data_IF_769078004403
#
_entry.id   IF_769078004403
#
_cell.length_a   1.000
_cell.length_b   1.000
_cell.length_c   1.000
_cell.angle_alpha   90.00
_cell.angle_beta   90.00
_cell.angle_gamma   90.00
#
_symmetry.space_group_name_H-M   'P 1'
#
loop_
_entity.id
_entity.type
_entity.pdbx_description
1 polymer ?
#
# COMPACT_ATOMS: atom_id res chain seq x y z
N UNK A 1 -14.27 8.45 -2.71
CA UNK A 1 -13.79 7.96 -1.61
C UNK A 1 -12.31 8.32 -2.35
N UNK A 2 -11.54 9.16 -2.55
CA UNK A 2 -10.21 9.42 -3.32
C UNK A 2 -8.75 9.21 -2.39
N UNK A 3 -8.02 8.76 -3.16
CA UNK A 3 -6.92 9.09 -2.56
C UNK A 3 -6.21 9.95 -2.81
N UNK A 4 -5.51 11.24 -2.13
CA UNK A 4 -4.40 12.30 -2.96
C UNK A 4 -3.26 12.28 -2.58
N UNK A 5 -2.35 12.15 -3.41
CA UNK A 5 -0.43 11.71 -2.88
C UNK A 5 -0.35 13.01 -4.09
N UNK A 6 0.93 14.08 -3.48
CA UNK A 6 1.52 14.99 -4.21
C UNK A 6 0.81 15.62 -4.82
N UNK A 7 -0.35 16.13 -4.45
CA UNK A 7 -1.18 16.97 -5.73
C UNK A 7 -2.33 16.19 -6.42
N UNK A 8 -1.56 14.72 -6.61
CA UNK A 8 -2.62 14.02 -7.68
C UNK A 8 -3.41 13.13 -6.86
N UNK A 9 -4.63 13.02 -7.78
CA UNK A 9 -5.64 12.29 -6.79
C UNK A 9 -6.06 11.33 -7.99
N UNK A 10 -6.16 10.55 -6.96
CA UNK A 10 -7.06 8.18 -7.69
C UNK A 10 -8.39 8.47 -6.68
N UNK A 11 -9.16 7.73 -7.71
CA UNK A 11 -10.48 7.47 -7.49
C UNK A 11 -10.22 6.04 -6.29
N UNK A 12 -9.24 5.06 -6.97
CA UNK A 12 -9.00 3.74 -5.72
C UNK A 12 -7.79 4.29 -4.88
N UNK A 13 -8.01 3.67 -3.53
CA UNK A 13 -7.28 3.60 -2.64
C UNK A 13 -6.19 2.63 -2.18
N UNK A 14 -6.73 1.17 -3.37
CA UNK A 14 -5.89 0.19 -3.62
C UNK A 14 -4.62 0.34 -4.41
N UNK A 15 -3.93 -0.14 -4.51
CA UNK A 15 -2.48 0.41 -4.78
C UNK A 15 -2.39 -1.27 -4.94
N UNK A 16 -1.54 -1.78 -5.99
CA UNK A 16 -0.92 -2.86 -6.72
C UNK A 16 -0.10 -3.22 -6.96
N UNK A 17 0.65 -4.41 -6.79
CA UNK A 17 2.18 -5.24 -7.51
C UNK A 17 2.16 -5.63 -9.14
N UNK A 18 3.10 -5.82 -9.19
CA UNK A 18 3.17 -6.62 -11.02
C UNK A 18 3.69 -8.07 -10.40
N UNK A 19 4.06 -8.51 -9.07
CA UNK A 19 5.15 -9.58 -8.80
C UNK A 19 4.12 -11.10 -9.05
N UNK A 20 4.60 -12.00 -8.89
CA UNK A 20 4.00 -13.43 -8.59
C UNK A 20 3.07 -13.95 -9.58
N UNK A 21 2.04 -13.36 -9.87
CA UNK A 21 1.22 -13.54 -10.77
C UNK A 21 1.82 -14.74 -11.94
N UNK A 22 1.02 -15.96 -12.44
CA UNK A 22 1.10 -16.69 -13.23
C UNK A 22 1.92 -16.65 -14.89
N UNK A 23 1.16 -15.53 -14.81
CA UNK A 23 1.37 -14.65 -16.60
C UNK A 23 1.10 -13.30 -16.41
N UNK A 24 1.33 -12.51 -17.39
CA UNK A 24 1.25 -11.42 -17.43
C UNK A 24 -0.57 -11.04 -17.94
N UNK A 25 -0.64 -11.98 -18.55
CA UNK A 25 -2.12 -11.92 -18.98
C UNK A 25 -3.34 -11.99 -17.81
N UNK A 26 -2.53 -12.63 -16.65
CA UNK A 26 -3.50 -13.33 -15.42
C UNK A 26 -3.25 -12.00 -14.45
N UNK A 27 -2.20 -11.10 -14.70
CA UNK A 27 -1.82 -9.66 -13.85
C UNK A 27 -2.74 -8.65 -14.38
N UNK A 28 -2.90 -8.99 -15.65
CA UNK A 28 -4.11 -7.62 -16.55
C UNK A 28 -5.00 -7.86 -15.98
N UNK A 29 -5.34 -9.17 -15.95
CA UNK A 29 -6.98 -9.11 -15.62
C UNK A 29 -6.93 -9.02 -14.43
N UNK A 30 -6.12 -9.04 -12.98
CA UNK A 30 -6.48 -8.79 -11.65
C UNK A 30 -6.10 -7.39 -11.27
N UNK A 31 -5.22 -6.57 -12.17
CA UNK A 31 -5.54 -5.19 -12.23
C UNK A 31 -6.84 -4.16 -12.46
N UNK A 32 -7.19 -5.04 -13.41
CA UNK A 32 -9.00 -4.36 -14.07
C UNK A 32 -9.80 -4.75 -12.66
N UNK A 33 -9.66 -6.28 -12.42
CA UNK A 33 -10.66 -6.33 -11.40
C UNK A 33 -10.59 -5.62 -10.07
N UNK A 34 -9.06 -5.17 -9.35
CA UNK A 34 -9.32 -4.61 -8.45
C UNK A 34 -9.65 -3.40 -8.54
N UNK A 35 -9.65 -2.68 -9.80
CA UNK A 35 -9.41 -1.14 -10.12
C UNK A 35 -8.72 -0.16 -9.61
N UNK A 36 -7.54 -0.71 -9.00
CA UNK A 36 -6.76 0.14 -8.69
C UNK A 36 -6.09 0.77 -9.83
N UNK A 37 -5.92 2.20 -9.77
CA UNK A 37 -4.93 3.36 -10.20
C UNK A 37 -3.41 3.29 -10.34
N UNK A 38 -2.95 3.15 -9.18
CA UNK A 38 -1.62 2.78 -9.12
C UNK A 38 -1.08 1.75 -8.88
N UNK A 39 0.03 1.85 -10.20
CA UNK A 39 0.56 -0.18 -10.38
C UNK A 39 2.19 -0.14 -9.81
N UNK A 40 2.62 -0.99 -8.60
CA UNK A 40 3.84 -0.95 -8.42
C UNK A 40 4.91 -1.84 -9.46
N UNK A 41 5.57 -1.13 -9.89
CA UNK A 41 6.67 -1.87 -11.17
C UNK A 41 8.06 -1.91 -10.58
N UNK A 42 8.65 -3.01 -9.94
CA UNK A 42 10.48 -3.20 -9.84
C UNK A 42 11.03 -2.65 -11.01
N UNK A 43 11.87 -1.77 -10.38
CA UNK A 43 12.75 -1.12 -11.62
C UNK A 43 14.11 -2.45 -12.48
N UNK A 44 14.15 -3.14 -11.07
CA UNK A 44 15.26 -4.45 -11.31
C UNK A 44 14.29 -5.37 -12.78
N UNK A 45 13.31 -5.27 -13.00
CA UNK A 45 12.21 -6.49 -13.71
C UNK A 45 11.93 -5.78 -14.67
N UNK A 46 12.56 -4.24 -14.64
CA UNK A 46 11.72 -3.94 -16.31
C UNK A 46 12.93 -4.22 -16.98
N UNK A 47 12.57 -4.49 -18.63
CA UNK A 47 13.80 -4.98 -19.96
C UNK A 47 13.85 -4.25 -20.44
N UNK A 48 15.08 -2.94 -20.32
CA UNK A 48 15.02 -1.86 -20.88
C UNK A 48 15.69 -1.88 -22.14
N UNK A 49 16.15 -3.39 -22.38
CA UNK A 49 17.58 -3.35 -23.74
C UNK A 49 17.14 -4.31 -24.46
N UNK A 50 16.06 -5.30 -24.50
CA UNK A 50 15.56 -5.96 -25.03
C UNK A 50 14.12 -5.82 -25.37
N UNK A 51 13.76 -5.50 -26.91
CA UNK A 51 12.29 -4.67 -27.12
C UNK A 51 11.90 -6.10 -28.15
N UNK A 52 12.64 -6.75 -28.62
CA UNK A 52 11.95 -8.13 -29.12
C UNK A 52 11.52 -9.01 -28.17
N UNK A 53 11.13 -9.06 -26.62
CA UNK A 53 10.73 -10.09 -25.73
C UNK A 53 9.67 -9.18 -25.25
N UNK A 54 8.44 -10.04 -25.04
CA UNK A 54 6.86 -9.17 -24.18
C UNK A 54 7.79 -8.89 -22.90
N UNK A 55 7.27 -7.67 -22.49
CA UNK A 55 7.71 -6.82 -21.34
C UNK A 55 6.14 -6.93 -20.20
N UNK A 56 6.70 -6.97 -19.04
CA UNK A 56 5.59 -6.88 -18.25
C UNK A 56 4.97 -5.13 -18.15
N UNK A 57 5.18 -4.56 -19.29
CA UNK A 57 5.02 -3.01 -18.98
C UNK A 57 4.07 -2.93 -20.02
N UNK A 58 4.05 -4.00 -21.04
CA UNK A 58 2.91 -3.76 -22.36
C UNK A 58 1.50 -4.58 -21.81
N UNK A 59 1.73 -4.98 -20.74
CA UNK A 59 -0.02 -5.37 -19.76
C UNK A 59 -0.35 -4.91 -18.69
N UNK A 60 0.19 -3.43 -18.94
CA UNK A 60 0.17 -2.16 -17.86
C UNK A 60 -0.93 -1.36 -19.12
N UNK A 61 -2.03 -1.19 -18.43
CA UNK A 61 -2.76 -0.21 -19.44
C UNK A 61 -2.99 1.24 -18.24
N UNK A 62 -1.72 2.21 -19.55
CA UNK A 62 -0.88 3.30 -18.99
C UNK A 62 -2.25 4.52 -18.89
N UNK A 63 -3.49 4.58 -19.46
CA UNK A 63 -4.34 5.39 -19.69
C UNK A 63 -4.99 5.49 -18.42
N UNK A 64 -5.32 4.00 -18.11
CA UNK A 64 -5.87 4.47 -16.66
C UNK A 64 -4.95 3.97 -14.68
N UNK A 65 -3.79 3.29 -15.34
CA UNK A 65 -3.17 2.94 -14.46
C UNK A 65 -1.50 4.17 -14.04
N UNK A 66 -1.18 4.93 -13.05
CA UNK A 66 -0.03 4.77 -13.30
C UNK A 66 0.83 3.99 -12.52
N UNK A 67 2.31 4.34 -12.68
CA UNK A 67 3.06 3.44 -13.01
C UNK A 67 4.22 3.79 -11.40
N UNK A 68 4.21 3.07 -10.30
CA UNK A 68 5.21 3.60 -9.11
C UNK A 68 6.41 2.66 -8.99
N UNK A 69 7.33 3.05 -10.02
CA UNK A 69 8.52 2.47 -9.67
C UNK A 69 9.08 2.13 -8.32
N UNK A 70 9.52 0.74 -8.03
CA UNK A 70 9.80 0.63 -6.49
C UNK A 70 11.78 0.35 -6.90
N UNK A 71 12.34 0.27 -5.61
CA UNK A 71 13.23 -0.07 -5.37
C UNK A 71 13.86 -1.36 -4.65
N UNK A 72 12.79 -2.47 -4.89
CA UNK A 72 12.55 -3.69 -4.05
C UNK A 72 13.73 -4.70 -4.56
N UNK A 73 14.89 -4.78 -3.16
CA UNK A 73 15.29 -6.02 -3.08
C UNK A 73 16.56 -5.34 -3.62
N UNK A 74 16.99 -3.58 -2.79
CA UNK A 74 17.67 -2.69 -2.64
C UNK A 74 18.34 -3.22 -0.97
N UNK A 75 19.25 -2.64 -0.33
CA UNK A 75 19.99 -3.33 0.62
C UNK A 75 20.85 -2.23 1.15
N UNK A 76 21.00 -1.24 0.74
CA UNK A 76 21.74 0.00 0.97
C UNK A 76 20.97 1.59 0.05
N UNK A 77 21.07 2.34 1.26
CA UNK A 77 20.66 3.66 0.53
C UNK A 77 21.34 3.84 -1.10
N UNK A 78 22.67 3.61 -1.35
CA UNK A 78 23.03 4.36 -2.21
C UNK A 78 22.18 3.17 -3.46
N UNK A 79 22.51 1.81 -3.60
CA UNK A 79 21.34 0.90 -4.14
C UNK A 79 19.98 1.42 -4.75
N UNK A 80 19.16 1.93 -3.80
CA UNK A 80 18.41 2.26 -4.00
C UNK A 80 18.08 3.75 -4.21
N UNK A 81 19.21 4.58 -4.25
CA UNK A 81 19.06 6.03 -4.64
C UNK A 81 19.47 5.45 -6.12
N UNK A 82 20.07 4.88 -6.81
CA UNK A 82 21.02 4.51 -8.24
C UNK A 82 19.80 4.06 -8.72
N UNK A 83 18.97 3.44 -7.92
CA UNK A 83 17.60 2.49 -8.71
C UNK A 83 16.46 3.34 -9.22
N UNK A 84 16.52 4.21 -8.20
CA UNK A 84 15.42 5.25 -8.25
C UNK A 84 15.50 6.12 -9.49
N UNK A 85 17.02 6.55 -9.74
CA UNK A 85 17.33 7.28 -10.32
C UNK A 85 17.09 7.04 -12.31
N UNK A 86 17.30 5.39 -11.77
CA UNK A 86 17.38 4.87 -13.68
C UNK A 86 15.87 4.53 -13.53
N UNK A 87 15.23 4.51 -13.05
CA UNK A 87 13.76 4.50 -13.06
C UNK A 87 13.55 5.60 -13.68
N UNK A 88 13.65 6.31 -13.23
CA UNK A 88 13.15 8.30 -13.71
C UNK A 88 14.17 8.51 -15.14
N UNK A 89 15.18 7.90 -15.96
CA UNK A 89 16.28 7.96 -16.65
C UNK A 89 15.15 6.66 -18.20
N UNK A 90 14.84 6.37 -17.50
CA UNK A 90 13.92 5.45 -18.32
C UNK A 90 12.60 5.48 -18.82
N UNK A 91 12.17 6.80 -18.34
CA UNK A 91 10.60 7.18 -18.08
C UNK A 91 9.84 6.94 -17.50
N UNK A 92 9.87 6.06 -16.51
CA UNK A 92 8.95 5.47 -15.87
C UNK A 92 8.02 5.99 -15.22
N UNK A 93 9.01 7.06 -14.00
CA UNK A 93 8.63 8.22 -13.24
C UNK A 93 9.00 8.57 -12.75
N UNK A 94 9.08 10.26 -11.93
CA UNK A 94 9.90 10.83 -11.23
C UNK A 94 9.39 10.47 -9.56
N UNK A 95 8.07 9.68 -9.36
CA UNK A 95 7.60 8.65 -7.79
C UNK A 95 8.32 7.61 -8.02
N UNK A 96 8.93 7.17 -6.51
CA UNK A 96 9.81 6.22 -6.18
C UNK A 96 8.79 5.31 -5.17
N UNK A 97 8.41 4.34 -4.86
CA UNK A 97 8.12 3.34 -3.73
C UNK A 97 9.64 3.13 -3.07
N UNK A 98 10.16 3.70 -2.22
CA UNK A 98 11.13 3.63 -1.90
C UNK A 98 11.51 2.43 -0.79
N UNK A 99 12.15 1.46 -1.31
CA UNK A 99 12.62 0.13 -0.15
C UNK A 99 14.04 -0.05 0.27
N UNK A 100 14.32 -0.12 1.40
CA UNK A 100 15.59 -0.45 1.62
C UNK A 100 15.91 -1.34 2.65
N UNK A 101 16.33 -2.43 1.78
CA UNK A 101 15.99 -3.87 2.89
C UNK A 101 17.09 -3.44 3.95
N UNK A 102 16.77 -4.19 5.38
CA UNK A 102 17.62 -4.73 6.11
C UNK A 102 17.85 -5.63 6.61
N UNK A 103 17.23 -6.68 6.10
CA UNK A 103 17.20 -8.47 6.14
C UNK A 103 17.05 -9.22 5.33
N UNK A 104 17.09 -9.77 4.77
CA UNK A 104 17.55 -10.59 3.58
C UNK A 104 15.94 -11.80 4.13
N UNK A 105 15.47 -12.52 5.24
CA UNK A 105 15.12 -13.03 5.63
C UNK A 105 13.47 -12.52 6.34
N UNK A 106 13.77 -11.79 6.41
CA UNK A 106 11.86 -10.33 7.11
C UNK A 106 11.40 -9.54 6.34
N UNK A 107 12.60 -9.45 5.24
CA UNK A 107 12.47 -7.92 4.29
C UNK A 107 12.18 -6.66 5.11
N UNK A 108 12.58 -6.53 6.37
CA UNK A 108 12.28 -5.41 7.37
C UNK A 108 13.19 -4.21 6.87
N UNK A 109 12.80 -2.64 6.66
CA UNK A 109 13.00 -1.94 6.38
C UNK A 109 14.80 -1.40 7.31
N UNK A 110 15.64 -1.05 6.37
CA UNK A 110 16.34 -0.47 7.44
C UNK A 110 16.56 0.68 7.45
N UNK A 111 15.58 1.59 8.70
CA UNK A 111 15.15 2.45 8.67
C UNK A 111 16.34 4.09 8.49
N UNK A 112 17.81 3.20 8.79
CA UNK A 112 18.83 4.72 8.96
C UNK A 112 18.95 5.01 7.16
N UNK A 113 19.03 3.93 6.42
CA UNK A 113 19.30 3.68 4.87
C UNK A 113 18.24 4.36 4.26
N UNK A 114 16.92 3.97 4.60
CA UNK A 114 15.82 5.17 4.02
C UNK A 114 15.35 6.10 4.00
N UNK A 115 15.66 6.63 5.75
CA UNK A 115 15.76 7.77 5.84
C UNK A 115 16.85 8.92 5.15
N UNK A 116 18.09 8.20 4.71
CA UNK A 116 19.48 8.57 3.85
C UNK A 116 18.78 9.29 2.47
N UNK A 117 18.21 7.65 1.93
CA UNK A 117 18.14 7.58 0.21
C UNK A 117 16.27 8.99 0.19
N UNK A 118 15.94 8.75 1.17
CA UNK A 118 14.10 9.76 1.24
C UNK A 118 14.69 11.15 1.26
N UNK A 119 16.03 11.73 1.93
CA UNK A 119 16.70 13.07 2.04
C UNK A 119 16.95 13.22 0.87
N UNK A 120 18.05 12.17 -0.08
CA UNK A 120 18.61 12.82 -1.06
C UNK A 120 18.33 12.79 -1.95
N UNK A 121 16.93 11.97 -2.59
CA UNK A 121 15.84 11.93 -3.69
C UNK A 121 14.33 12.85 -3.48
N UNK A 122 14.32 13.44 -2.24
CA UNK A 122 13.34 14.05 -2.43
C UNK A 122 13.59 15.33 -2.54
N UNK A 123 14.85 15.80 -2.50
CA UNK A 123 15.98 17.18 -2.78
C UNK A 123 16.49 17.12 -4.71
N UNK A 124 16.33 16.00 -4.98
CA UNK A 124 16.27 16.30 -6.26
C UNK A 124 14.80 15.75 -7.27
N UNK A 125 13.94 16.14 -6.30
CA UNK A 125 12.53 16.54 -6.89
C UNK A 125 11.82 14.98 -6.94
N UNK A 126 12.31 14.05 -6.25
CA UNK A 126 11.02 12.81 -6.66
C UNK A 126 10.05 12.70 -5.47
N UNK A 127 9.23 12.23 -6.03
CA UNK A 127 7.86 12.36 -5.13
C UNK A 127 8.00 10.93 -4.61
N UNK A 128 8.95 10.71 -3.18
CA UNK A 128 9.11 9.95 -2.31
C UNK A 128 7.58 8.95 -1.38
N UNK A 129 7.65 7.90 -1.40
CA UNK A 129 6.63 6.69 -0.96
C UNK A 129 7.88 5.94 -0.62
N UNK A 130 8.15 6.05 1.14
CA UNK A 130 9.35 4.99 1.45
C UNK A 130 8.42 3.55 2.39
N UNK A 131 8.65 2.59 2.22
CA UNK A 131 8.05 1.12 3.16
C UNK A 131 8.77 1.56 4.09
N UNK A 132 8.21 1.51 5.31
CA UNK A 132 8.79 1.38 6.53
C UNK A 132 7.96 0.75 7.63
N UNK A 133 8.69 0.87 9.04
CA UNK A 133 7.88 0.02 9.74
C UNK A 133 6.74 0.37 10.45
N UNK A 134 6.15 0.00 11.61
CA UNK A 134 4.86 0.73 12.33
C UNK A 134 5.23 1.96 13.10
N UNK A 135 6.73 2.42 13.13
CA UNK A 135 7.01 3.40 14.07
C UNK A 135 6.81 4.75 13.90
N UNK A 136 6.00 5.09 14.69
CA UNK A 136 5.53 6.44 14.03
C UNK A 136 6.67 8.16 14.39
N UNK A 137 7.71 7.64 15.06
CA UNK A 137 9.28 7.92 15.54
C UNK A 137 9.68 8.45 14.35
N UNK A 138 9.80 7.52 13.53
CA UNK A 138 10.96 6.91 12.04
C UNK A 138 9.61 8.01 11.22
N UNK A 139 8.29 7.41 10.84
CA UNK A 139 7.63 7.74 10.48
C UNK A 139 7.54 9.51 9.95
N UNK A 140 7.94 9.91 10.91
CA UNK A 140 7.86 11.79 11.07
C UNK A 140 9.07 12.10 10.53
N UNK A 141 10.28 11.43 10.83
CA UNK A 141 11.62 11.82 10.71
C UNK A 141 11.62 11.68 8.82
N UNK A 142 10.97 10.27 8.48
CA UNK A 142 10.62 10.49 6.82
C UNK A 142 10.01 11.56 6.38
N UNK A 143 8.60 12.04 6.69
CA UNK A 143 8.13 13.49 6.74
C UNK A 143 8.81 14.34 6.59
N UNK A 144 9.53 15.05 7.66
CA UNK A 144 10.63 15.94 7.89
C UNK A 144 11.65 15.70 6.75
N UNK A 145 11.54 14.55 6.06
CA UNK A 145 13.18 14.02 5.18
C UNK A 145 12.44 14.63 3.85
N UNK A 146 10.93 14.99 3.38
CA UNK A 146 10.44 15.46 2.21
C UNK A 146 9.64 14.11 1.91
N UNK A 147 9.13 13.20 2.50
CA UNK A 147 8.47 11.35 2.08
C UNK A 147 6.92 12.43 1.78
N UNK A 148 6.43 12.07 0.46
CA UNK A 148 5.06 12.53 0.47
C UNK A 148 3.82 11.61 0.68
N UNK A 149 4.56 10.16 1.38
CA UNK A 149 3.35 9.32 1.54
C UNK A 149 4.17 8.53 2.88
N UNK A 150 4.00 7.92 3.76
CA UNK A 150 4.61 7.16 4.57
C UNK A 150 3.99 5.55 4.69
N UNK A 151 5.09 4.28 4.55
CA UNK A 151 4.14 3.31 4.24
C UNK A 151 4.50 2.45 5.31
N UNK A 152 3.93 2.15 6.20
CA UNK A 152 4.04 1.35 7.25
C UNK A 152 3.74 -0.24 6.51
N UNK A 153 4.69 -1.14 6.88
CA UNK A 153 4.08 -2.56 7.31
C UNK A 153 3.04 -2.94 8.06
N UNK A 154 1.75 -3.96 7.21
CA UNK A 154 1.06 -4.71 8.56
C UNK A 154 2.09 -5.96 8.77
N UNK A 155 2.91 -6.42 8.13
CA UNK A 155 3.69 -7.58 8.65
C UNK A 155 4.64 -7.68 7.56
N UNK A 156 5.61 -8.66 7.79
CA UNK A 156 6.45 -8.91 6.45
C UNK A 156 5.95 -9.21 5.20
N UNK A 157 6.73 -8.82 4.13
CA UNK A 157 6.67 -8.71 3.29
C UNK A 157 6.15 -10.15 2.61
N UNK A 158 5.09 -10.49 1.76
CA UNK A 158 4.30 -11.86 1.35
C UNK A 158 4.00 -12.78 2.47
N UNK A 159 3.95 -12.27 3.76
CA UNK A 159 3.83 -13.14 4.77
C UNK A 159 2.37 -13.94 4.79
N UNK A 160 1.35 -12.64 4.70
CA UNK A 160 -0.04 -12.48 4.53
C UNK A 160 -0.60 -12.86 6.09
N UNK A 161 0.25 -12.67 7.22
CA UNK A 161 -0.09 -12.51 8.28
C UNK A 161 -1.22 -11.68 8.67
N UNK A 162 -1.30 -10.61 8.17
CA UNK A 162 -2.81 -9.58 8.45
C UNK A 162 -1.77 -8.42 9.22
N UNK A 163 -2.53 -7.77 9.64
CA UNK A 163 -2.64 -6.20 10.84
C UNK A 163 -1.73 -6.76 11.99
N UNK A 164 -0.55 -6.98 12.51
CA UNK A 164 0.12 -7.27 13.46
C UNK A 164 0.14 -6.28 14.49
N UNK A 165 -0.21 -5.08 14.76
CA UNK A 165 0.42 -4.23 15.66
C UNK A 165 -0.76 -2.59 14.95
N UNK A 166 -2.41 -3.24 15.15
CA UNK A 166 -3.16 -2.71 15.41
C UNK A 166 -3.06 -1.17 15.84
N UNK A 167 -2.52 -1.14 17.42
CA UNK A 167 -2.52 -0.13 18.24
C UNK A 167 -1.44 1.23 17.42
N UNK A 168 -0.40 0.74 16.97
CA UNK A 168 0.51 1.29 16.55
C UNK A 168 -0.08 2.11 14.91
N UNK A 169 -0.81 1.33 14.16
CA UNK A 169 -1.56 1.93 13.21
C UNK A 169 -1.96 2.79 13.21
N UNK A 170 -2.78 2.81 14.43
CA UNK A 170 -4.11 3.97 15.00
C UNK A 170 -3.18 4.89 15.55
N UNK A 171 -2.26 4.82 16.80
CA UNK A 171 -1.18 5.93 16.89
C UNK A 171 -0.64 6.84 15.59
N UNK A 172 0.14 5.79 14.72
CA UNK A 172 0.17 6.53 13.27
C UNK A 172 -0.78 7.25 13.18
N UNK A 173 -1.95 6.78 12.50
CA UNK A 173 -3.13 7.71 11.95
C UNK A 173 -3.76 8.77 12.65
N UNK A 174 -3.32 8.72 13.96
CA UNK A 174 -3.88 10.01 15.14
C UNK A 174 -2.58 11.00 14.80
N UNK A 175 -1.58 10.81 14.70
CA UNK A 175 0.00 11.37 14.79
C UNK A 175 0.20 11.88 13.64
N UNK A 176 -0.20 11.59 12.15
CA UNK A 176 0.18 11.69 10.86
C UNK A 176 -1.03 11.81 10.34
N UNK A 177 -0.88 13.62 9.51
CA UNK A 177 -2.07 14.06 9.41
C UNK A 177 -1.92 14.38 8.19
N UNK A 178 -0.49 15.11 7.37
CA UNK A 178 0.43 16.28 6.62
C UNK A 178 0.14 14.98 5.60
N UNK A 179 0.46 13.68 5.53
CA UNK A 179 0.55 12.94 4.07
C UNK A 179 0.00 11.80 4.58
N UNK A 180 -0.75 10.95 3.30
CA UNK A 180 -1.01 10.30 3.22
C UNK A 180 -0.27 8.56 4.10
N UNK A 181 -0.64 8.06 5.05
CA UNK A 181 -1.01 6.88 5.76
C UNK A 181 -1.42 5.57 4.58
N UNK A 182 -0.26 4.79 3.68
CA UNK A 182 -0.63 3.43 3.06
C UNK A 182 -0.17 2.33 3.62
N UNK A 183 -1.17 1.25 4.29
CA UNK A 183 -0.29 0.46 4.62
C UNK A 183 -0.25 -0.46 3.63
N UNK A 184 1.34 -1.23 3.50
CA UNK A 184 1.96 -2.03 2.72
C UNK A 184 2.60 -3.24 3.19
N UNK A 185 2.06 -4.23 2.27
CA UNK A 185 3.11 -5.55 2.38
C UNK A 185 1.99 -6.42 4.07
N UNK A 186 2.18 -7.54 4.11
CA UNK A 186 1.55 -8.54 4.91
C UNK A 186 0.23 -8.61 5.02
N UNK A 187 -0.49 -7.82 4.36
CA UNK A 187 -2.27 -7.97 3.93
C UNK A 187 -1.99 -9.85 2.99
N UNK A 188 -3.34 -10.58 3.88
CA UNK A 188 -3.40 -12.24 3.28
C UNK A 188 -5.05 -12.08 2.86
N UNK A 189 -5.63 -11.59 3.10
CA UNK A 189 -7.13 -11.66 2.88
C UNK A 189 -8.17 -10.37 2.60
N UNK A 190 -9.07 -10.41 2.75
CA UNK A 190 -10.19 -8.98 2.24
C UNK A 190 -10.14 -8.55 3.84
N UNK A 191 -10.47 -9.29 4.38
CA UNK A 191 -10.33 -8.65 6.08
C UNK A 191 -9.47 -7.78 7.06
N UNK A 192 -8.39 -8.18 6.21
CA UNK A 192 -7.00 -7.74 6.39
C UNK A 192 -6.80 -6.13 6.30
N UNK A 193 -7.52 -6.42 4.80
CA UNK A 193 -8.02 -5.12 4.04
C UNK A 193 -8.41 -3.89 4.27
N UNK A 194 -9.77 -4.61 5.05
CA UNK A 194 -11.22 -3.72 6.04
C UNK A 194 -10.62 -3.30 7.12
N UNK A 195 -9.77 -4.05 7.84
CA UNK A 195 -9.31 -3.56 9.46
C UNK A 195 -8.18 -2.65 9.28
N UNK A 196 -7.70 -2.60 7.82
CA UNK A 196 -6.49 -1.29 7.98
C UNK A 196 -6.78 -0.51 6.96
N UNK A 197 -8.25 -0.57 6.38
CA UNK A 197 -8.91 0.83 5.82
C UNK A 197 -9.55 1.55 7.02
N UNK A 198 -10.52 0.70 8.14
CA UNK A 198 -10.96 0.63 9.43
C UNK A 198 -10.50 1.57 10.43
N UNK A 199 -8.89 0.98 10.49
CA UNK A 199 -7.77 1.99 11.37
C UNK A 199 -7.51 3.36 10.92
N UNK A 200 -8.16 4.01 9.65
CA UNK A 200 -7.87 4.87 9.52
C UNK A 200 -6.95 5.37 8.12
N UNK A 201 -6.17 4.25 7.64
CA UNK A 201 -5.66 3.87 6.21
C UNK A 201 -5.81 5.14 5.33
N UNK A 202 -5.07 5.66 4.49
CA UNK A 202 -5.65 6.69 3.43
C UNK A 202 -5.52 5.71 2.22
N UNK A 203 -4.68 5.02 2.10
CA UNK A 203 -4.66 3.42 0.86
C UNK A 203 -4.24 2.37 1.69
N UNK A 204 -4.06 1.08 0.74
CA UNK A 204 -3.29 -0.31 0.99
C UNK A 204 -2.60 -0.35 -0.42
N UNK A 205 -1.21 -0.66 -0.39
CA UNK A 205 -0.96 -1.42 -1.15
C UNK A 205 -0.59 -3.20 -1.12
N UNK A 206 -1.07 -3.77 -1.91
CA UNK A 206 -0.81 -5.46 -1.51
C UNK A 206 -0.72 -5.96 -3.68
N UNK A 207 -0.18 -7.46 -3.23
CA UNK A 207 0.47 -7.76 -4.69
C UNK A 207 0.01 -9.02 -4.30
N UNK A 208 0.99 -9.81 -3.34
CA UNK A 208 0.94 -11.53 -3.02
C UNK A 208 -0.25 -11.76 -2.76
N UNK A 209 -1.08 -11.32 -1.76
CA UNK A 209 -2.30 -11.50 -1.51
C UNK A 209 -3.42 -11.69 -2.35
N UNK A 210 -2.96 -11.34 -3.82
CA UNK A 210 -3.70 -11.83 -4.74
C UNK A 210 -3.30 -12.31 -5.64
N UNK A 211 -2.11 -12.40 -6.21
CA UNK A 211 -1.21 -13.39 -7.36
C UNK A 211 -1.18 -14.58 -6.60
N UNK A 212 -1.45 -14.96 -5.45
CA UNK A 212 -1.06 -16.17 -4.88
C UNK A 212 -2.34 -16.94 -4.47
N UNK A 213 -3.09 -16.18 -4.56
CA UNK A 213 -4.79 -16.75 -4.12
C UNK A 213 -4.56 -18.19 -4.90
N UNK A 214 -5.62 -18.65 -4.37
CA UNK A 214 -6.54 -19.82 -6.19
C UNK A 214 -6.91 -19.17 -6.91
N UNK A 215 -8.06 -18.47 -7.05
CA UNK A 215 -8.45 -17.50 -7.59
C UNK A 215 -7.70 -15.87 -7.74
N UNK A 216 -7.13 -16.02 -8.28
CA UNK A 216 -6.46 -14.09 -8.20
C UNK A 216 -7.59 -12.97 -8.66
N UNK A 217 -7.96 -13.43 -9.67
CA UNK A 217 -9.03 -12.33 -10.19
C UNK A 217 -9.92 -12.20 -9.44
N UNK A 218 -10.77 -13.41 -8.65
CA UNK A 218 -11.91 -13.29 -7.72
C UNK A 218 -11.32 -12.43 -6.59
N UNK A 219 -10.02 -12.92 -6.02
CA UNK A 219 -9.12 -12.08 -4.86
C UNK A 219 -9.14 -10.58 -5.23
N UNK A 220 -8.65 -10.44 -6.17
CA UNK A 220 -8.51 -9.08 -6.76
C UNK A 220 -9.71 -7.90 -6.44
N UNK A 221 -11.60 -8.48 -6.81
CA UNK A 221 -12.15 -7.77 -6.52
C UNK A 221 -12.50 -7.66 -5.61
N UNK A 222 -12.35 -9.15 -4.37
CA UNK A 222 -12.34 -8.80 -2.87
C UNK A 222 -11.72 -8.20 -1.93
N UNK A 223 -10.58 -7.65 -2.65
CA UNK A 223 -9.75 -6.26 -1.84
C UNK A 223 -10.32 -5.21 -1.94
N UNK A 224 -10.88 -5.41 -3.85
CA UNK A 224 -11.41 -4.08 -4.03
C UNK A 224 -12.83 -3.48 -3.08
N UNK A 225 -13.50 -4.73 -2.89
CA UNK A 225 -14.36 -4.14 -2.20
C UNK A 225 -14.42 -4.26 -0.53
N UNK A 226 -13.38 -4.79 0.17
CA UNK A 226 -13.22 -5.10 1.59
C UNK A 226 -12.21 -3.46 1.69
N UNK A 227 -11.61 -3.03 0.71
CA UNK A 227 -10.91 -1.53 0.95
C UNK A 227 -11.90 -0.10 0.88
N UNK A 228 -12.75 -0.27 0.00
CA UNK A 228 -13.94 0.45 0.16
C UNK A 228 -15.03 0.85 1.53
N UNK A 229 -15.26 -0.91 1.26
CA UNK A 229 -16.03 -0.89 2.85
C UNK A 229 -15.32 -0.51 4.32
N UNK A 230 -14.18 -1.09 4.37
CA UNK A 230 -13.32 -0.28 5.47
C UNK A 230 -13.34 0.69 5.30
N UNK A 231 -13.27 1.42 4.38
CA UNK A 231 -12.75 3.12 4.19
C UNK A 231 -14.53 3.93 4.58
N UNK A 232 -15.93 3.75 4.02
CA UNK A 232 -16.57 3.87 4.00
C UNK A 232 -16.81 3.65 5.89
N UNK A 233 -16.99 2.36 6.50
CA UNK A 233 -16.86 2.30 7.87
C UNK A 233 -15.74 3.23 8.49
N UNK A 234 -14.66 3.85 8.55
CA UNK A 234 -14.19 4.74 9.09
C UNK A 234 -14.45 5.62 9.17
N UNK A 235 -15.55 6.33 7.83
CA UNK A 235 -15.63 7.49 7.72
C UNK A 235 -16.85 8.06 8.12
N UNK A 236 -17.76 6.67 8.38
CA UNK A 236 -19.46 6.88 9.41
C UNK A 236 -18.83 6.49 10.57
N UNK A 237 -18.10 6.46 11.26
CA UNK A 237 -17.82 6.19 12.91
C UNK A 237 -18.10 5.06 13.04
N UNK A 238 -17.44 4.26 14.05
CA UNK A 238 -17.65 3.11 15.02
C UNK A 238 -18.78 3.31 15.73
N UNK A 239 -19.56 2.98 16.39
CA UNK A 239 -20.33 2.41 17.47
C UNK A 239 -19.62 2.27 18.73
N UNK A 240 -19.91 2.80 19.42
CA UNK A 240 -19.15 2.55 20.87
C UNK A 240 -18.88 1.13 21.09
N UNK A 241 -18.03 0.74 21.62
CA UNK A 241 -17.96 -0.86 22.42
C UNK A 241 -18.52 -0.33 23.70
N UNK A 242 -20.04 -1.66 23.93
CA UNK A 242 -20.29 -1.85 25.44
C UNK A 242 -20.08 -3.07 25.66
N UNK A 243 -19.82 -3.29 27.17
CA UNK A 243 -19.08 -4.43 27.77
C UNK A 243 -20.49 -5.08 27.79
N UNK A 244 -21.70 -4.54 28.24
CA UNK A 244 -22.88 -5.37 28.34
C UNK A 244 -23.70 -5.17 27.08
N UNK A 245 -25.13 -6.19 27.20
CA UNK A 245 -25.56 -6.09 25.98
C UNK A 245 -26.81 -4.71 25.95
N UNK A 246 -27.21 -4.17 25.10
CA UNK A 246 -28.13 -3.37 24.94
C UNK A 246 -28.97 -3.45 23.85
N UNK A 247 -30.30 -3.28 24.76
CA UNK A 247 -31.30 -4.16 23.39
C UNK A 247 -31.72 -3.34 22.13
N UNK A 248 -31.60 -3.58 20.85
CA UNK A 248 -31.97 -3.60 19.69
C UNK A 248 -33.42 -2.56 19.67
N UNK A 249 -34.22 -3.47 20.22
CA UNK A 249 -35.22 -3.39 20.03
C UNK A 249 -36.21 -2.29 21.28
N UNK A 250 -37.01 -1.06 21.15
CA UNK A 250 -37.38 -0.26 22.30
C UNK A 250 -38.28 -1.07 23.55
N UNK A 251 -38.22 -1.28 24.54
CA UNK A 251 -38.92 -1.74 25.31
C UNK A 251 -40.34 -1.50 25.88
N UNK A 252 -40.30 0.28 25.55
CA UNK A 252 -41.83 0.25 25.73
C UNK A 252 -42.85 0.53 24.29
N UNK A 253 -44.17 -0.27 24.95
CA UNK A 253 -44.90 -0.50 23.64
C UNK A 253 -45.41 -1.97 23.45
N UNK A 254 -44.23 -2.90 24.71
CA UNK A 254 -44.41 -4.51 24.31
C UNK A 254 -45.76 -4.93 24.92
N UNK A 255 -46.70 -5.36 24.02
CA UNK A 255 -47.86 -5.86 24.38
C UNK A 255 -47.91 -7.19 25.44
N UNK A 256 -48.22 -6.51 26.60
CA UNK A 256 -48.16 -7.73 27.92
C UNK A 256 -47.10 -7.31 29.13
N UNK A 257 -46.58 -6.13 28.47
CA UNK A 257 -45.96 -5.34 30.32
C UNK A 257 -47.21 -4.33 30.35
N UNK A 258 -47.68 -4.25 31.32
CA UNK A 258 -48.01 -2.82 31.87
C UNK A 258 -47.05 -2.49 32.76
#
# INVERSE_FOLDING_TARGET
MSLTISGRTFQSRLLIGTGKYRSFQEMARCHEASGAEVVTVAVRRVNLTDRSKESLLDFIDRERMFILPNTAGCYTADDAIRTARLGREVGLSNWVKLEVIGDEKTLFPDNAGLLEATRVLAKEGFVVLPYTNDDVVNARRLIDAGAAAVMPLAAPIGSGLGIQNITNLRIMREMITEVPLIVDAGVGTASDAAIAMELGADGILMNTAIAAAGDAEKMARAMKLAVEAGRLAFESGRMEKKLYASASSPLAGVVGRS
#
